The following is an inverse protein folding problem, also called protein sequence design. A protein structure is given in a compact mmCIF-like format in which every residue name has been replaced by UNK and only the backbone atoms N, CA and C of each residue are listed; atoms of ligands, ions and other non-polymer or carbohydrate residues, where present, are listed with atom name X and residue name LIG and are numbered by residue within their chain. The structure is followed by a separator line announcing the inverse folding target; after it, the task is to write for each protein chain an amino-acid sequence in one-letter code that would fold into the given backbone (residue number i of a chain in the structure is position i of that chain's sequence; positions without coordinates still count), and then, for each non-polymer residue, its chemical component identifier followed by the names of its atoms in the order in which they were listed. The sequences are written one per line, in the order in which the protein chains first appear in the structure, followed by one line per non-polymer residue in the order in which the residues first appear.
data_IF_114695808542
#
_entry.id   IF_114695808542
#
_cell.length_a   1.000
_cell.length_b   1.000
_cell.length_c   1.000
_cell.angle_alpha   90.00
_cell.angle_beta   90.00
_cell.angle_gamma   90.00
#
_symmetry.space_group_name_H-M   'P 1'
#
loop_
_entity.id
_entity.type
_entity.pdbx_description
1 polymer ?
#
# COMPACT_ATOMS: atom_id res chain seq x y z
N UNK A 1 76.70 -4.54 -2.25
CA UNK A 1 75.88 -3.89 -1.31
C UNK A 1 74.81 -3.24 -1.68
N UNK A 2 73.70 -3.41 -1.78
CA UNK A 2 72.65 -2.35 -1.25
C UNK A 2 71.41 -2.95 -1.59
N UNK A 3 70.48 -3.19 -0.53
CA UNK A 3 69.26 -3.60 -0.25
C UNK A 3 68.17 -1.88 -0.68
N UNK A 4 66.80 -2.69 -1.47
CA UNK A 4 65.53 -1.62 -0.61
C UNK A 4 64.61 -3.31 -1.07
N UNK A 5 63.83 -3.44 -0.47
CA UNK A 5 62.74 -3.12 0.59
C UNK A 5 61.39 -2.97 0.05
N UNK A 6 60.41 -3.74 -0.39
CA UNK A 6 58.96 -4.03 -0.48
C UNK A 6 58.64 -3.11 0.07
N UNK A 7 57.53 -2.20 -0.71
CA UNK A 7 56.48 -2.00 0.00
C UNK A 7 55.45 -2.70 -0.25
N UNK A 8 54.63 -4.17 0.76
CA UNK A 8 52.97 -4.45 0.62
C UNK A 8 52.38 -3.12 0.59
N UNK A 9 51.42 -2.63 -0.63
CA UNK A 9 50.66 -1.48 -0.39
C UNK A 9 49.63 -3.08 0.02
N UNK A 10 49.00 -2.83 1.75
CA UNK A 10 47.89 -3.22 2.09
C UNK A 10 47.11 -2.28 1.46
N UNK A 11 45.71 -3.32 0.89
CA UNK A 11 44.88 -3.05 0.45
C UNK A 11 43.69 -2.86 1.37
N UNK A 12 43.33 -1.77 1.98
CA UNK A 12 42.29 -1.27 2.94
C UNK A 12 41.22 -1.50 1.89
N UNK A 13 40.26 -2.81 1.78
CA UNK A 13 39.20 -2.26 0.74
C UNK A 13 37.95 -2.23 2.52
N UNK A 14 37.76 -0.96 1.92
CA UNK A 14 36.82 -0.13 2.73
C UNK A 14 35.44 -1.48 2.37
N UNK A 15 34.76 -1.89 3.04
CA UNK A 15 33.34 -2.19 2.59
C UNK A 15 32.85 -1.50 2.85
N UNK A 16 32.36 -1.80 2.34
CA UNK A 16 31.07 0.07 1.90
C UNK A 16 29.68 -0.94 2.19
N UNK A 17 29.43 -1.01 3.81
CA UNK A 17 27.55 -2.04 3.81
C UNK A 17 26.76 -0.67 3.12
N UNK A 18 26.50 -1.48 2.14
CA UNK A 18 24.90 -0.80 1.24
C UNK A 18 24.04 -0.89 1.60
N UNK A 19 23.46 -0.25 3.07
CA UNK A 19 22.30 -0.64 3.68
C UNK A 19 21.21 -0.71 2.28
N UNK A 20 20.85 -1.68 1.77
CA UNK A 20 19.98 -1.69 0.53
C UNK A 20 18.73 -1.93 1.56
N UNK A 21 18.10 -0.99 2.22
CA UNK A 21 17.01 -0.77 2.69
C UNK A 21 15.72 -0.68 1.11
N UNK A 22 15.61 -1.93 1.14
CA UNK A 22 14.53 -1.95 0.14
C UNK A 22 13.33 -1.02 0.74
N UNK A 23 13.56 0.35 0.01
CA UNK A 23 11.89 1.37 -0.06
C UNK A 23 10.92 0.27 -0.39
N UNK A 24 10.20 -0.78 0.38
CA UNK A 24 9.01 -1.42 -0.21
C UNK A 24 7.96 -0.12 -0.24
N UNK A 25 7.30 -0.22 -1.50
CA UNK A 25 6.31 0.51 -1.72
C UNK A 25 5.10 0.19 -0.94
N UNK A 26 4.50 1.53 -0.17
CA UNK A 26 3.49 0.49 1.08
C UNK A 26 2.17 0.21 -0.12
N UNK A 27 1.26 -0.47 0.48
CA UNK A 27 0.43 -0.99 -0.06
C UNK A 27 0.08 -2.09 0.64
N UNK A 28 -1.46 -2.63 0.44
CA UNK A 28 -1.90 -3.39 0.53
C UNK A 28 -1.42 -5.30 -0.35
N UNK A 29 -1.56 -5.80 0.94
CA UNK A 29 -0.79 -7.22 -0.22
C UNK A 29 -1.78 -8.03 -0.92
N UNK A 30 -1.84 -9.46 -1.11
CA UNK A 30 -3.59 -9.74 -1.55
C UNK A 30 -3.21 -11.15 -0.57
N UNK A 31 -4.73 -11.49 -0.42
CA UNK A 31 -5.01 -12.65 0.60
C UNK A 31 -4.96 -13.82 -0.27
N UNK A 32 -4.70 -15.11 0.10
CA UNK A 32 -5.01 -16.28 -0.02
C UNK A 32 -6.56 -16.54 -0.89
N UNK A 33 -7.85 -16.08 -0.37
CA UNK A 33 -9.02 -16.20 -0.71
C UNK A 33 -8.94 -14.55 -1.59
N UNK A 34 -8.47 -13.99 -2.15
CA UNK A 34 -8.75 -12.99 -2.89
C UNK A 34 -9.84 -13.55 -4.56
N UNK A 35 -11.00 -12.45 -4.29
CA UNK A 35 -11.65 -12.55 -5.14
C UNK A 35 -11.79 -11.56 -6.63
N UNK A 36 -11.16 -12.33 -8.06
CA UNK A 36 -10.71 -11.59 -8.87
C UNK A 36 -12.04 -11.04 -9.61
N UNK A 37 -12.80 -10.16 -8.45
CA UNK A 37 -13.70 -9.53 -9.44
C UNK A 37 -13.53 -8.33 -10.37
N UNK A 38 -13.72 -7.50 -10.90
CA UNK A 38 -12.92 -6.41 -11.93
C UNK A 38 -11.75 -6.46 -11.74
N UNK A 39 -10.69 -5.06 -11.64
CA UNK A 39 -9.31 -5.03 -11.43
C UNK A 39 -9.10 -3.83 -10.39
N UNK A 40 -7.97 -3.84 -9.91
CA UNK A 40 -7.40 -2.16 -9.12
C UNK A 40 -6.94 -1.47 -9.55
N UNK A 41 -7.30 -1.06 -10.77
CA UNK A 41 -6.55 -0.17 -11.42
C UNK A 41 -7.07 0.93 -10.80
N UNK A 42 -5.98 2.04 -10.29
CA UNK A 42 -6.60 3.39 -9.47
C UNK A 42 -6.84 3.11 -8.15
N UNK A 43 -7.27 1.72 -7.66
CA UNK A 43 -7.78 1.65 -6.00
C UNK A 43 -7.11 1.42 -5.39
N UNK A 44 -5.18 1.13 -5.18
CA UNK A 44 -4.49 1.42 -4.78
C UNK A 44 -4.76 3.17 -3.52
N UNK A 45 -4.09 3.95 -4.67
CA UNK A 45 -3.89 5.61 -4.47
C UNK A 45 -5.65 5.63 -3.40
N UNK A 46 -7.22 5.11 -4.32
CA UNK A 46 -8.53 5.39 -3.02
C UNK A 46 -7.96 4.45 -1.88
N UNK A 47 -7.09 3.18 -1.70
CA UNK A 47 -7.32 2.45 -0.45
C UNK A 47 -6.01 3.70 0.29
N UNK A 48 -5.25 4.01 0.16
CA UNK A 48 -4.21 4.74 0.73
C UNK A 48 -5.13 5.76 1.17
N UNK A 49 -5.68 6.94 0.24
CA UNK A 49 -6.68 7.72 0.42
C UNK A 49 -7.73 7.58 1.12
N UNK A 50 -8.69 6.60 2.06
CA UNK A 50 -9.42 6.25 2.52
C UNK A 50 -9.88 7.07 3.88
N UNK A 51 -10.87 7.19 3.88
CA UNK A 51 -11.76 7.70 5.20
C UNK A 51 -11.47 7.10 6.85
N UNK A 52 -11.60 6.43 6.40
CA UNK A 52 -10.66 5.12 7.74
C UNK A 52 -9.66 5.58 7.83
N UNK A 53 -9.01 6.09 9.39
CA UNK A 53 -7.29 6.36 9.58
C UNK A 53 -6.79 4.70 9.65
N UNK A 54 -7.65 3.92 10.38
CA UNK A 54 -6.59 2.58 10.49
C UNK A 54 -6.49 1.93 9.29
N UNK A 55 -7.31 2.01 8.27
CA UNK A 55 -7.14 1.55 6.94
C UNK A 55 -5.60 2.40 5.95
N UNK A 56 -5.88 3.88 6.45
CA UNK A 56 -4.24 4.44 5.96
C UNK A 56 -3.07 4.20 6.62
N UNK A 57 -3.32 3.63 7.69
CA UNK A 57 -2.01 3.67 8.35
C UNK A 57 -1.65 1.42 8.44
N UNK A 58 -2.76 1.17 8.16
CA UNK A 58 -2.79 -0.50 7.54
C UNK A 58 -1.57 -0.75 6.40
N UNK A 59 -2.27 0.35 4.95
CA UNK A 59 -1.44 0.66 3.95
C UNK A 59 -0.41 0.76 4.20
N UNK A 60 0.11 1.83 4.77
CA UNK A 60 1.60 2.46 5.25
C UNK A 60 2.63 1.15 5.50
N UNK A 61 1.63 0.61 6.37
CA UNK A 61 2.55 -0.44 7.20
C UNK A 61 2.47 -1.97 6.49
N UNK A 62 1.97 -2.08 5.13
CA UNK A 62 1.43 -2.96 4.63
C UNK A 62 0.93 -4.41 5.12
N UNK A 63 -0.05 -3.85 6.41
CA UNK A 63 -0.62 -4.84 6.96
C UNK A 63 -2.27 -5.15 6.42
N UNK A 64 -2.47 -4.66 5.29
CA UNK A 64 -4.02 -4.66 4.93
C UNK A 64 -3.37 -5.30 4.03
N UNK A 65 -5.00 -6.07 3.33
CA UNK A 65 -5.26 -7.40 2.07
C UNK A 65 -6.20 -7.09 1.61
N UNK A 66 -6.17 -6.92 0.25
CA UNK A 66 -7.02 -7.01 -0.84
C UNK A 66 -7.87 -8.66 -0.93
N UNK A 67 -9.21 -8.36 -0.44
CA UNK A 67 -9.99 -9.11 -0.31
C UNK A 67 -10.76 -9.86 -1.75
N UNK A 68 -11.04 -8.51 -2.48
CA UNK A 68 -12.16 -8.40 -3.27
C UNK A 68 -11.56 -7.17 -4.29
N UNK A 69 -11.66 -7.40 -5.68
CA UNK A 69 -10.98 -6.38 -6.87
C UNK A 69 -12.61 -5.29 -6.98
N UNK A 70 -12.28 -4.75 -8.16
CA UNK A 70 -14.29 -3.76 -7.90
C UNK A 70 -14.86 -5.19 -7.85
N UNK A 71 -16.03 -4.25 -7.63
CA UNK A 71 -17.22 -4.64 -7.20
C UNK A 71 -18.12 -4.23 -7.04
N UNK A 72 -19.70 -4.44 -7.01
CA UNK A 72 -21.13 -3.66 -6.45
C UNK A 72 -21.71 -4.02 -5.32
N UNK A 73 -22.99 -3.50 -5.55
CA UNK A 73 -24.24 -3.98 -4.30
C UNK A 73 -23.53 -3.28 -2.92
N UNK A 74 -24.66 -3.47 -2.15
CA UNK A 74 -24.55 -3.42 -0.67
C UNK A 74 -24.82 -1.73 -0.10
N UNK A 75 -24.64 -0.60 0.91
CA UNK A 75 -25.47 0.20 1.11
C UNK A 75 -24.16 0.75 0.56
N UNK A 76 -24.94 2.20 -0.03
CA UNK A 76 -23.74 3.31 -0.82
C UNK A 76 -23.23 4.39 0.73
N UNK A 77 -22.41 4.45 0.97
CA UNK A 77 -22.38 5.66 2.10
C UNK A 77 -22.25 7.07 1.21
N UNK A 78 -22.73 8.07 2.44
CA UNK A 78 -22.32 9.36 2.04
C UNK A 78 -21.38 9.65 1.53
N UNK A 79 -21.32 10.36 0.40
CA UNK A 79 -20.18 10.94 -0.48
C UNK A 79 -19.45 9.85 -1.24
N UNK A 80 -20.34 8.75 -1.43
CA UNK A 80 -19.39 7.74 -2.61
C UNK A 80 -20.70 7.92 -3.59
N UNK A 81 -19.87 8.10 -5.05
CA UNK A 81 -20.32 8.46 -6.62
C UNK A 81 -21.32 6.57 -6.71
N UNK A 82 -20.92 5.75 -6.43
CA UNK A 82 -22.10 4.92 -6.47
C UNK A 82 -21.61 3.62 -5.44
N UNK A 83 -22.17 2.54 -5.67
CA UNK A 83 -22.04 1.26 -5.28
C UNK A 83 -20.68 0.55 -5.46
N UNK A 84 -19.66 1.23 -6.48
CA UNK A 84 -18.72 0.77 -7.11
C UNK A 84 -17.61 0.67 -5.78
N UNK A 85 -17.02 -0.63 -5.36
CA UNK A 85 -16.16 -0.48 -4.31
C UNK A 85 -14.99 -1.90 -4.11
N UNK A 86 -14.10 -1.56 -3.74
CA UNK A 86 -12.54 -3.17 -3.16
C UNK A 86 -13.19 -3.05 -2.04
N UNK A 87 -13.00 -4.52 -1.48
CA UNK A 87 -12.83 -4.59 -0.22
C UNK A 87 -11.56 -5.13 -0.17
N UNK A 88 -10.92 -4.81 1.02
CA UNK A 88 -9.99 -4.49 1.32
C UNK A 88 -9.95 -5.32 3.50
N UNK A 89 -8.95 -6.07 3.76
CA UNK A 89 -8.93 -6.10 5.12
C UNK A 89 -8.17 -5.81 6.14
N UNK A 90 -8.04 -4.90 7.23
CA UNK A 90 -7.30 -4.70 7.93
C UNK A 90 -7.72 -5.04 9.07
N UNK A 91 -6.19 -5.72 9.93
CA UNK A 91 -6.51 -6.68 11.53
C UNK A 91 -7.81 -7.47 11.31
N UNK A 92 -7.86 -8.00 10.20
CA UNK A 92 -9.72 -9.34 10.07
C UNK A 92 -10.46 -8.53 9.93
N UNK A 93 -10.78 -6.70 10.02
CA UNK A 93 -11.98 -6.20 9.63
C UNK A 93 -11.54 -6.15 8.15
N UNK A 94 -13.20 -6.25 7.83
CA UNK A 94 -13.63 -5.94 6.24
C UNK A 94 -13.92 -4.49 5.74
N UNK A 95 -13.13 -4.05 5.16
CA UNK A 95 -13.34 -2.46 5.07
C UNK A 95 -13.50 -2.38 3.33
N UNK A 96 -14.63 -1.13 3.03
CA UNK A 96 -15.50 -1.48 2.07
C UNK A 96 -15.13 0.04 1.37
N UNK A 97 -13.69 0.08 0.64
CA UNK A 97 -13.57 1.47 -0.05
C UNK A 97 -13.98 1.98 -1.44
N UNK A 98 -14.41 2.90 -1.54
CA UNK A 98 -15.19 3.27 -2.59
C UNK A 98 -14.81 4.61 -3.44
N UNK A 99 -15.31 4.90 -4.75
CA UNK A 99 -15.21 5.97 -5.37
C UNK A 99 -15.89 7.29 -5.09
N UNK A 100 -15.00 8.49 -4.49
CA UNK A 100 -15.81 9.40 -3.94
C UNK A 100 -16.28 10.07 -5.15
N UNK A 101 -17.64 10.61 -4.93
CA UNK A 101 -18.35 11.81 -5.80
C UNK A 101 -17.72 12.65 -6.11
N UNK A 102 -17.73 13.71 -7.47
CA UNK A 102 -17.32 14.42 -8.13
C UNK A 102 -17.69 15.92 -7.47
N UNK A 103 -19.02 15.81 -6.64
CA UNK A 103 -19.26 17.03 -5.62
C UNK A 103 -18.56 16.87 -4.65
N UNK A 104 -17.63 16.25 -4.01
CA UNK A 104 -16.75 16.56 -2.90
C UNK A 104 -15.73 17.42 -3.34
N UNK A 105 -15.38 18.28 -2.03
CA UNK A 105 -14.18 19.18 -1.98
C UNK A 105 -13.29 18.74 -2.84
N UNK A 106 -11.89 19.15 -3.18
CA UNK A 106 -10.77 18.88 -3.53
C UNK A 106 -10.13 18.81 -1.99
N UNK A 107 -9.15 17.48 -1.91
CA UNK A 107 -8.20 16.69 -0.98
C UNK A 107 -9.33 15.89 -0.01
N UNK A 108 -10.90 15.78 -0.52
CA UNK A 108 -11.59 14.50 0.28
C UNK A 108 -10.72 13.31 0.21
N UNK A 109 -11.45 12.45 1.17
CA UNK A 109 -11.05 11.50 1.36
C UNK A 109 -12.23 10.46 0.35
N UNK A 110 -11.70 9.01 0.70
CA UNK A 110 -12.27 8.20 -0.44
C UNK A 110 -13.01 7.65 0.38
N UNK A 111 -14.73 7.46 0.32
CA UNK A 111 -15.81 7.06 1.71
C UNK A 111 -15.58 5.75 1.83
N UNK A 112 -15.26 5.36 3.07
CA UNK A 112 -14.85 3.81 3.51
C UNK A 112 -15.93 3.56 4.33
N UNK A 113 -16.20 2.21 4.66
CA UNK A 113 -16.94 1.45 5.42
C UNK A 113 -16.01 0.51 6.02
N UNK A 114 -15.90 -0.03 7.40
CA UNK A 114 -15.16 -0.99 8.03
C UNK A 114 -16.78 -1.96 9.48
N UNK A 115 -16.22 -3.34 8.73
CA UNK A 115 -17.07 -4.26 10.05
C UNK A 115 -16.51 -5.18 9.97
#
# INVERSE_FOLDING_TARGET
MYQRSIPKCLYVMLSSFVLTGYAQAAGCQYSAHYEREGGLSGWPARVQNSSDAKLRTAYENDTCYYLKGEHGGGTVPPGAASDKHVTVSRSGVACHVFKKSSSLPPGSYNPTTCF
#
